data_IF_662064045485
#
_entry.id   IF_662064045485
#
_cell.length_a   1.000
_cell.length_b   1.000
_cell.length_c   1.000
_cell.angle_alpha   90.00
_cell.angle_beta   90.00
_cell.angle_gamma   90.00
#
_symmetry.space_group_name_H-M   'P 1'
#
loop_
_entity.id
_entity.type
_entity.pdbx_description
1 polymer ?
#
# COMPACT_ATOMS: atom_id res chain seq x y z
N UNK A 1 25.72 23.91 18.26
CA UNK A 1 24.82 23.43 18.05
C UNK A 1 24.91 22.63 16.86
N UNK A 2 24.53 21.45 17.08
CA UNK A 2 24.96 20.49 15.94
C UNK A 2 23.63 20.54 14.62
N UNK A 3 23.42 21.13 13.53
CA UNK A 3 22.29 20.99 12.83
C UNK A 3 22.50 19.85 12.12
N UNK A 4 21.29 18.98 12.99
CA UNK A 4 20.67 16.78 12.29
C UNK A 4 20.38 17.51 10.37
N UNK A 5 21.45 17.86 9.26
CA UNK A 5 20.54 17.40 8.65
C UNK A 5 19.88 16.12 8.30
N UNK A 6 18.51 16.35 8.50
CA UNK A 6 17.71 15.66 8.05
C UNK A 6 17.78 15.22 6.43
N UNK A 7 18.53 14.24 6.66
CA UNK A 7 18.88 13.38 5.38
C UNK A 7 17.74 13.06 4.49
N UNK A 8 17.89 13.84 3.15
CA UNK A 8 17.15 12.68 1.92
C UNK A 8 15.48 12.45 2.58
N UNK A 9 14.58 13.67 2.09
CA UNK A 9 13.30 12.98 2.16
C UNK A 9 12.61 11.38 0.83
N UNK A 10 12.47 10.33 1.73
CA UNK A 10 12.22 8.92 0.49
C UNK A 10 10.79 9.44 0.33
N UNK A 11 10.56 9.66 -1.30
CA UNK A 11 9.18 9.95 -2.00
C UNK A 11 9.02 8.28 -2.20
N UNK A 12 7.73 7.79 -1.97
CA UNK A 12 7.42 6.62 -2.66
C UNK A 12 7.77 6.81 -4.07
N UNK A 13 7.49 5.62 -4.76
CA UNK A 13 7.97 5.18 -6.18
C UNK A 13 6.34 5.72 -7.08
N UNK A 14 6.13 6.07 -7.88
CA UNK A 14 5.54 6.32 -8.68
C UNK A 14 4.70 4.90 -8.90
N UNK A 15 3.28 5.56 -8.51
CA UNK A 15 2.32 4.24 -8.98
C UNK A 15 2.35 3.50 -10.13
N UNK A 16 2.62 2.19 -9.83
CA UNK A 16 2.94 1.29 -11.62
C UNK A 16 0.85 1.27 -11.92
N UNK A 17 1.06 1.36 -13.02
CA UNK A 17 -0.93 1.14 -13.70
C UNK A 17 -1.28 0.20 -13.76
N UNK A 18 -0.42 -1.16 -13.65
CA UNK A 18 -0.98 -2.38 -13.41
C UNK A 18 -0.98 -2.87 -11.83
N UNK A 19 -0.99 -2.29 -10.82
CA UNK A 19 -0.72 -1.90 -9.25
C UNK A 19 -1.45 -2.62 -8.71
N UNK A 20 -2.09 -3.05 -7.69
CA UNK A 20 -3.01 -3.25 -6.90
C UNK A 20 -3.51 -1.85 -6.18
N UNK A 21 -2.62 -1.13 -6.00
CA UNK A 21 -2.75 0.28 -5.39
C UNK A 21 -3.75 1.06 -6.65
N UNK A 22 -3.44 0.48 -7.92
CA UNK A 22 -4.21 1.63 -9.10
C UNK A 22 -5.23 0.97 -9.46
N UNK A 23 -5.54 0.13 -9.06
CA UNK A 23 -7.19 -0.30 -8.91
C UNK A 23 -7.86 -0.01 -8.41
N UNK A 24 -7.25 -0.17 -6.92
CA UNK A 24 -7.95 0.65 -5.63
C UNK A 24 -8.11 1.95 -5.50
N UNK A 25 -7.30 2.87 -6.17
CA UNK A 25 -7.42 4.39 -6.02
C UNK A 25 -8.41 4.56 -7.10
N UNK A 26 -8.97 3.52 -7.81
CA UNK A 26 -9.85 3.83 -9.37
C UNK A 26 -11.35 4.26 -8.53
N UNK A 27 -11.60 3.03 -7.69
CA UNK A 27 -12.55 3.30 -6.70
C UNK A 27 -13.13 4.25 -6.18
N UNK A 28 -12.28 5.63 -6.22
CA UNK A 28 -12.72 7.15 -5.26
C UNK A 28 -12.90 6.42 -4.56
N UNK A 29 -12.62 6.16 -3.23
CA UNK A 29 -13.38 5.71 -2.07
C UNK A 29 -12.22 6.12 -0.71
N UNK A 30 -11.79 7.22 -0.14
CA UNK A 30 -10.98 7.38 0.85
C UNK A 30 -9.99 5.92 1.46
N UNK A 31 -10.77 5.40 2.75
CA UNK A 31 -10.43 4.93 3.26
C UNK A 31 -11.84 3.46 3.30
N UNK A 32 -11.34 1.96 2.99
CA UNK A 32 -12.08 1.04 3.01
C UNK A 32 -11.26 -0.20 3.60
N UNK A 33 -11.64 -1.40 3.98
CA UNK A 33 -11.33 -2.66 4.54
C UNK A 33 -11.94 -3.77 3.46
N UNK A 34 -10.95 -4.77 3.03
CA UNK A 34 -11.65 -6.02 2.19
C UNK A 34 -11.45 -7.15 3.09
N UNK A 35 -12.16 -7.93 2.98
CA UNK A 35 -12.64 -9.44 3.48
C UNK A 35 -11.21 -10.17 2.17
N UNK A 36 -10.41 -10.38 2.34
CA UNK A 36 -9.48 -11.60 1.51
C UNK A 36 -10.12 -12.77 1.59
N UNK A 37 -10.01 -13.41 2.59
CA UNK A 37 -10.52 -14.28 3.12
C UNK A 37 -12.02 -14.87 2.60
N UNK A 38 -12.75 -13.80 2.33
CA UNK A 38 -14.09 -14.02 1.78
C UNK A 38 -14.41 -13.66 0.50
N UNK A 39 -13.38 -13.24 -0.02
CA UNK A 39 -12.93 -12.97 -1.82
C UNK A 39 -12.84 -14.19 -2.20
N UNK A 40 -11.69 -14.83 -1.50
CA UNK A 40 -11.24 -16.41 -1.57
C UNK A 40 -12.38 -17.71 -2.17
N UNK A 41 -13.36 -17.41 -0.49
CA UNK A 41 -14.71 -18.59 -0.59
C UNK A 41 -15.30 -18.12 -1.62
N UNK A 42 -15.99 -16.91 -2.14
CA UNK A 42 -17.07 -16.88 -2.74
C UNK A 42 -16.95 -16.75 -4.29
N UNK A 43 -15.34 -16.72 -4.82
CA UNK A 43 -14.97 -17.04 -6.21
C UNK A 43 -15.34 -15.81 -6.74
N UNK A 44 -16.10 -15.34 -6.68
CA UNK A 44 -16.75 -14.34 -7.73
C UNK A 44 -16.00 -13.71 -9.01
N UNK A 45 -16.60 -13.83 -9.30
CA UNK A 45 -15.54 -13.35 -11.02
C UNK A 45 -15.18 -11.70 -11.45
N UNK A 46 -16.30 -10.78 -10.40
CA UNK A 46 -15.77 -9.49 -9.99
C UNK A 46 -14.62 -8.76 -9.33
N UNK A 47 -14.34 -9.82 -8.11
CA UNK A 47 -12.87 -9.76 -7.19
C UNK A 47 -11.91 -10.69 -7.59
N UNK A 48 -12.20 -11.71 -8.61
CA UNK A 48 -10.97 -12.65 -9.29
C UNK A 48 -9.48 -11.90 -9.80
N UNK A 49 -9.88 -10.59 -9.50
CA UNK A 49 -8.91 -9.49 -10.23
C UNK A 49 -7.24 -9.66 -9.50
N UNK A 50 -7.74 -9.54 -8.03
CA UNK A 50 -7.46 -9.09 -6.55
C UNK A 50 -6.96 -10.51 -6.36
N UNK A 51 -7.10 -11.77 -6.35
CA UNK A 51 -6.18 -13.18 -6.38
C UNK A 51 -5.64 -13.25 -7.45
N UNK A 52 -5.49 -12.96 -8.40
CA UNK A 52 -3.96 -12.64 -9.51
C UNK A 52 -3.18 -12.26 -8.93
N UNK A 53 -1.83 -12.87 -9.62
CA UNK A 53 -0.32 -12.12 -8.32
C UNK A 53 -0.45 -10.67 -9.53
N UNK A 54 -0.24 -9.95 -8.97
CA UNK A 54 -0.02 -8.53 -9.30
C UNK A 54 0.53 -7.76 -8.98
N UNK A 55 1.52 -6.53 -8.98
CA UNK A 55 2.53 -5.79 -8.63
C UNK A 55 1.78 -5.29 -7.15
N UNK A 56 2.48 -5.45 -6.01
CA UNK A 56 1.87 -4.54 -5.15
C UNK A 56 2.71 -3.84 -4.08
N UNK A 57 2.94 -2.69 -3.37
CA UNK A 57 3.93 -1.83 -2.72
C UNK A 57 4.17 -2.93 -1.59
N UNK A 58 5.60 -2.88 -1.35
CA UNK A 58 5.94 -3.30 -0.25
C UNK A 58 7.37 -2.25 0.28
N UNK A 59 6.60 -1.63 1.67
CA UNK A 59 6.97 -0.94 2.42
C UNK A 59 7.32 -0.96 3.47
N UNK A 60 8.63 -0.77 4.28
CA UNK A 60 9.25 -0.92 5.80
C UNK A 60 10.39 -0.61 5.96
N UNK A 61 11.13 -1.34 6.62
CA UNK A 61 12.47 -0.34 7.40
C UNK A 61 13.73 -0.45 6.50
N UNK A 62 13.96 -0.72 5.52
CA UNK A 62 15.21 -0.29 4.81
C UNK A 62 14.27 0.44 3.24
N UNK A 63 15.07 1.34 2.77
CA UNK A 63 14.35 1.90 1.51
C UNK A 63 14.58 0.52 0.01
N UNK A 64 13.92 -0.04 -0.16
CA UNK A 64 13.49 -0.77 -1.25
C UNK A 64 13.71 -0.20 -2.79
N UNK A 65 14.80 -0.65 -3.44
CA UNK A 65 15.78 -0.28 -4.91
C UNK A 65 14.14 -0.38 -5.90
N UNK A 66 13.01 -1.78 -5.76
CA UNK A 66 12.12 -1.33 -6.19
C UNK A 66 10.80 -1.37 -5.05
N UNK A 67 9.79 -1.03 -4.95
CA UNK A 67 8.93 -0.77 -3.81
C UNK A 67 7.92 -1.98 -4.41
N UNK A 68 7.74 -2.07 -5.92
CA UNK A 68 6.73 -2.94 -6.36
C UNK A 68 6.79 -4.51 -6.52
N UNK A 69 6.39 -5.33 -5.82
CA UNK A 69 6.34 -6.68 -5.44
C UNK A 69 5.34 -7.55 -6.19
N UNK A 70 5.76 -7.95 -7.32
CA UNK A 70 4.84 -9.11 -7.97
C UNK A 70 4.35 -10.27 -7.20
N UNK A 71 3.08 -10.54 -5.89
CA UNK A 71 3.05 -11.23 -5.58
C UNK A 71 1.61 -11.38 -5.33
N UNK A 72 0.85 -12.46 -4.86
CA UNK A 72 -0.51 -12.49 -4.51
C UNK A 72 -0.81 -12.10 -3.07
N UNK A 73 -1.13 -11.29 -2.97
CA UNK A 73 -1.98 -10.14 -1.95
C UNK A 73 -2.88 -10.59 -1.09
N UNK A 74 -3.35 -11.91 -1.66
CA UNK A 74 -4.27 -12.78 -0.88
C UNK A 74 -3.58 -13.64 -0.10
N UNK A 75 -2.59 -14.45 -0.89
CA UNK A 75 -1.43 -15.31 -0.03
C UNK A 75 -1.17 -14.97 1.09
N UNK A 76 -0.72 -13.27 1.16
CA UNK A 76 0.03 -13.10 2.03
C UNK A 76 -0.75 -12.45 3.25
N UNK A 77 -1.75 -12.38 3.20
CA UNK A 77 -2.89 -11.54 3.78
C UNK A 77 -4.47 -11.28 3.96
N UNK A 78 -4.97 -12.12 4.87
CA UNK A 78 -6.03 -12.32 5.39
C UNK A 78 -7.02 -11.21 4.71
N UNK A 79 -7.28 -9.95 5.37
CA UNK A 79 -7.68 -8.60 4.92
C UNK A 79 -6.56 -7.27 4.48
N UNK A 80 -7.31 -6.85 3.97
CA UNK A 80 -6.78 -5.38 3.07
C UNK A 80 -7.32 -3.81 3.65
N UNK A 81 -6.64 -3.64 4.57
CA UNK A 81 -6.82 -1.84 4.73
C UNK A 81 -6.18 -0.90 3.53
N UNK A 82 -6.99 -0.56 2.77
CA UNK A 82 -6.45 0.45 1.79
C UNK A 82 -6.89 2.26 2.34
N UNK A 83 -6.01 2.64 2.37
CA UNK A 83 -5.46 4.50 2.48
C UNK A 83 -5.28 5.14 1.18
N UNK A 84 -6.27 5.75 1.08
CA UNK A 84 -5.82 6.22 -0.20
C UNK A 84 -4.92 7.23 -0.60
N UNK A 85 -4.80 8.68 0.76
CA UNK A 85 -4.02 9.20 1.08
C UNK A 85 -3.19 9.18 2.43
N UNK A 86 -2.01 9.00 2.76
CA UNK A 86 -1.56 9.08 3.61
C UNK A 86 -0.36 10.54 4.06
N UNK A 87 0.16 10.84 5.29
CA UNK A 87 1.18 11.88 5.32
C UNK A 87 2.18 11.35 5.99
N UNK A 88 3.31 12.18 6.12
CA UNK A 88 4.21 11.62 6.97
C UNK A 88 4.12 11.82 8.46
N UNK A 89 4.57 10.87 9.12
CA UNK A 89 4.29 10.19 10.15
C UNK A 89 4.84 11.33 11.59
N UNK A 90 4.12 11.93 11.98
CA UNK A 90 4.88 13.15 12.96
C UNK A 90 5.37 12.59 14.54
N UNK A 91 6.78 12.52 14.24
CA UNK A 91 7.42 11.77 15.68
C UNK A 91 7.67 12.65 17.02
N UNK A 92 7.53 13.87 16.68
CA UNK A 92 7.97 14.60 17.80
C UNK A 92 7.12 15.67 17.69
N UNK A 93 5.94 16.04 18.64
CA UNK A 93 4.82 17.13 18.85
C UNK A 93 5.84 18.11 19.41
N UNK A 94 5.53 19.67 18.97
CA UNK A 94 5.97 20.41 20.26
C UNK A 94 4.89 21.02 20.97
N UNK A 95 5.08 20.06 22.37
CA UNK A 95 4.23 20.75 23.42
C UNK A 95 4.10 22.38 23.50
N UNK A 96 3.16 22.94 23.46
CA UNK A 96 3.75 24.55 23.70
C UNK A 96 2.80 24.67 24.77
#
# INVERSE_FOLDING_TARGET
MKKILITKVVEAQIENSTSIEAYLNSLNIPIFLLDLKKIKEENNNLAKWILNKKPYRWTGMVEAKNEFVNSSITDDFDYLIFINQSTISTLLHEIE
#
